data_IF_869742091699
#
_entry.id   IF_869742091699
#
_cell.length_a   1.000
_cell.length_b   1.000
_cell.length_c   1.000
_cell.angle_alpha   90.00
_cell.angle_beta   90.00
_cell.angle_gamma   90.00
#
_symmetry.space_group_name_H-M   'P 1'
#
loop_
_entity.id
_entity.type
_entity.pdbx_description
1 polymer ?
#
# COMPACT_ATOMS: atom_id res chain seq x y z
N UNK A 1 11.13 -44.32 9.39
CA UNK A 1 10.13 -43.42 8.04
C UNK A 1 9.67 -42.33 8.54
N UNK A 2 10.78 -41.46 8.93
CA UNK A 2 10.16 -39.65 9.25
C UNK A 2 9.20 -39.02 8.44
N UNK A 3 8.46 -38.49 8.98
CA UNK A 3 7.38 -38.01 8.30
C UNK A 3 7.69 -36.67 7.79
N UNK A 4 8.22 -36.24 6.31
CA UNK A 4 7.52 -34.88 6.01
C UNK A 4 8.41 -33.82 6.48
N UNK A 5 9.12 -33.14 6.01
CA UNK A 5 9.79 -31.94 6.12
C UNK A 5 8.10 -30.93 6.26
N UNK A 6 7.38 -30.57 7.27
CA UNK A 6 6.54 -29.66 6.79
C UNK A 6 6.95 -28.42 6.52
N UNK A 7 6.75 -27.58 5.33
CA UNK A 7 6.81 -26.73 5.10
C UNK A 7 6.26 -25.44 6.10
N UNK A 8 6.90 -24.80 6.60
CA UNK A 8 6.48 -24.05 8.19
C UNK A 8 5.22 -23.29 7.92
N UNK A 9 4.19 -23.68 7.97
CA UNK A 9 2.49 -22.75 7.58
C UNK A 9 3.03 -21.71 8.06
N UNK A 10 2.46 -20.68 7.29
CA UNK A 10 1.87 -19.38 7.98
C UNK A 10 1.41 -19.44 9.20
N UNK A 11 1.69 -18.19 9.83
CA UNK A 11 0.66 -18.07 10.99
C UNK A 11 -0.81 -17.61 10.92
N UNK A 12 -1.98 -18.03 11.45
CA UNK A 12 -3.12 -18.08 11.37
C UNK A 12 -3.44 -16.61 11.24
N UNK A 13 -2.73 -15.91 12.03
CA UNK A 13 -2.92 -14.28 11.94
C UNK A 13 -2.54 -13.87 10.99
N UNK A 14 -0.91 -13.94 10.16
CA UNK A 14 -0.58 -13.59 8.97
C UNK A 14 -1.54 -14.15 7.61
N UNK A 15 -2.28 -15.08 7.82
CA UNK A 15 -2.67 -15.56 6.54
C UNK A 15 -3.73 -14.59 6.42
N UNK A 16 -4.67 -14.32 7.80
CA UNK A 16 -5.73 -13.39 8.11
C UNK A 16 -5.79 -12.38 7.38
N UNK A 17 -4.34 -11.81 7.90
CA UNK A 17 -4.09 -10.20 7.31
C UNK A 17 -3.94 -10.11 5.86
N UNK A 18 -3.28 -10.91 5.27
CA UNK A 18 -2.88 -11.28 4.16
C UNK A 18 -4.45 -11.16 3.10
N UNK A 19 -5.47 -12.32 3.85
CA UNK A 19 -6.65 -12.23 2.97
C UNK A 19 -7.43 -11.38 2.67
N UNK A 20 -7.36 -10.78 4.28
CA UNK A 20 -8.32 -9.24 3.76
C UNK A 20 -7.45 -8.02 3.35
N UNK A 21 -6.52 -7.93 3.44
CA UNK A 21 -5.70 -6.83 2.07
C UNK A 21 -5.77 -7.35 1.22
N UNK A 22 -5.62 -8.87 0.33
CA UNK A 22 -6.25 -9.30 -0.97
C UNK A 22 -7.38 -8.54 -1.48
N UNK A 23 -8.71 -9.20 -0.55
CA UNK A 23 -9.95 -8.39 -0.44
C UNK A 23 -10.10 -7.70 -0.54
N UNK A 24 -9.63 -6.73 -0.07
CA UNK A 24 -10.12 -5.41 -0.28
C UNK A 24 -9.35 -4.71 -1.42
N UNK A 25 -7.79 -5.21 -1.80
CA UNK A 25 -7.02 -4.48 -3.12
C UNK A 25 -7.72 -5.01 -4.01
N UNK A 26 -8.75 -6.09 -3.97
CA UNK A 26 -9.51 -6.56 -5.18
C UNK A 26 -10.59 -5.99 -5.49
N UNK A 27 -11.33 -5.54 -4.18
CA UNK A 27 -12.38 -4.84 -4.24
C UNK A 27 -11.85 -3.09 -4.72
N UNK A 28 -11.02 -2.71 -4.53
CA UNK A 28 -10.55 -1.47 -4.88
C UNK A 28 -10.27 -1.73 -6.39
N UNK A 29 -9.95 -2.41 -6.86
CA UNK A 29 -9.63 -2.78 -8.58
C UNK A 29 -10.86 -2.94 -9.38
N UNK A 30 -11.68 -3.49 -8.62
CA UNK A 30 -13.41 -3.46 -9.41
C UNK A 30 -13.72 -1.89 -9.51
N UNK A 31 -13.89 -1.62 -7.92
CA UNK A 31 -14.15 0.00 -8.18
C UNK A 31 -13.73 1.13 -8.69
N UNK A 32 -12.13 0.87 -9.58
CA UNK A 32 -11.79 1.30 -10.25
C UNK A 32 -11.84 1.39 -11.52
N UNK A 33 -12.23 0.14 -11.84
CA UNK A 33 -12.58 0.08 -13.41
C UNK A 33 -13.34 1.13 -14.11
N UNK A 34 -14.60 1.74 -13.42
CA UNK A 34 -15.30 2.90 -13.95
C UNK A 34 -14.54 3.99 -14.16
N UNK A 35 -14.03 4.36 -13.73
CA UNK A 35 -12.61 5.36 -13.35
C UNK A 35 -12.27 5.55 -14.33
N UNK A 36 -11.47 4.74 -15.32
CA UNK A 36 -10.27 4.62 -15.90
C UNK A 36 -10.43 5.44 -17.04
N UNK A 37 -10.39 6.59 -18.04
CA UNK A 37 -10.95 7.40 -19.18
C UNK A 37 -9.25 7.80 -19.62
N UNK A 38 -9.67 8.33 -20.52
CA UNK A 38 -8.69 8.96 -21.40
C UNK A 38 -7.72 10.10 -20.24
N UNK A 39 -8.77 10.77 -19.99
CA UNK A 39 -7.98 11.90 -18.90
C UNK A 39 -7.23 11.30 -17.28
N UNK A 40 -7.70 9.66 -17.12
CA UNK A 40 -7.02 9.20 -15.68
C UNK A 40 -6.97 7.74 -16.32
N UNK A 41 -6.17 7.31 -17.14
CA UNK A 41 -6.22 6.30 -17.58
C UNK A 41 -5.69 5.22 -16.38
N UNK A 42 -4.83 5.64 -15.11
CA UNK A 42 -4.92 4.87 -13.84
C UNK A 42 -6.10 4.95 -12.52
N UNK A 43 -7.22 5.61 -13.72
CA UNK A 43 -8.21 5.99 -12.56
C UNK A 43 -7.72 6.65 -11.01
N UNK A 44 -8.27 6.09 -10.42
CA UNK A 44 -8.22 7.06 -8.86
C UNK A 44 -6.34 7.39 -8.77
N UNK A 45 -5.78 6.64 -9.42
CA UNK A 45 -4.25 6.82 -8.79
C UNK A 45 -3.91 7.76 -10.07
N UNK A 46 -4.38 8.12 -11.36
CA UNK A 46 -4.10 9.39 -11.83
C UNK A 46 -4.41 10.96 -11.37
N UNK A 47 -5.83 10.54 -10.04
CA UNK A 47 -6.15 11.94 -9.22
C UNK A 47 -5.04 11.98 -8.40
N UNK A 48 -4.57 10.81 -7.71
CA UNK A 48 -3.64 11.15 -6.67
C UNK A 48 -2.20 11.76 -7.08
N UNK A 49 -2.18 11.35 -8.43
CA UNK A 49 -1.08 12.15 -9.52
C UNK A 49 -1.03 13.56 -9.86
N UNK A 50 -2.73 13.92 -10.05
CA UNK A 50 -2.83 14.75 -10.70
C UNK A 50 -1.87 16.62 -10.59
N UNK A 51 -1.46 17.00 -8.96
CA UNK A 51 -1.00 17.73 -8.87
C UNK A 51 -0.93 19.11 -9.05
N UNK A 52 -2.07 19.35 -10.06
CA UNK A 52 -2.66 20.92 -10.25
C UNK A 52 -4.50 20.39 -9.76
N UNK A 53 -4.94 22.05 -9.65
CA UNK A 53 -6.45 21.86 -10.09
C UNK A 53 -7.09 21.85 -11.00
N UNK A 54 -6.35 22.13 -12.75
CA UNK A 54 -6.74 21.73 -14.00
C UNK A 54 -6.63 20.52 -13.86
N UNK A 55 -5.61 19.61 -14.06
CA UNK A 55 -5.67 18.10 -13.90
C UNK A 55 -6.66 17.58 -13.16
N UNK A 56 -7.06 17.72 -11.77
CA UNK A 56 -7.76 17.23 -10.81
C UNK A 56 -9.33 17.66 -11.62
N UNK A 57 -9.23 18.76 -12.84
CA UNK A 57 -10.81 18.91 -12.76
C UNK A 57 -10.87 18.70 -14.63
N UNK A 58 -10.26 18.72 -14.98
CA UNK A 58 -9.89 17.22 -16.47
C UNK A 58 -10.21 16.15 -15.79
N UNK A 59 -9.74 15.10 -14.78
CA UNK A 59 -10.50 14.30 -14.38
C UNK A 59 -12.05 13.89 -14.25
N UNK A 60 -12.11 14.87 -13.71
CA UNK A 60 -13.59 14.96 -12.35
C UNK A 60 -14.89 15.15 -13.98
N UNK A 61 -13.97 16.28 -14.62
CA UNK A 61 -14.63 15.76 -16.21
C UNK A 61 -15.06 14.91 -17.01
N UNK A 62 -13.93 14.27 -17.23
CA UNK A 62 -13.98 13.08 -17.66
C UNK A 62 -14.82 12.00 -16.67
N UNK A 63 -14.72 11.76 -15.82
CA UNK A 63 -15.36 11.13 -14.67
C UNK A 63 -17.09 11.44 -14.73
N UNK A 64 -17.39 12.33 -14.69
CA UNK A 64 -18.81 12.96 -14.90
C UNK A 64 -19.35 12.67 -13.10
N UNK A 65 -20.82 12.79 -12.93
CA UNK A 65 -21.28 12.53 -11.69
C UNK A 65 -21.02 11.28 -10.96
N UNK A 66 -20.97 10.42 -11.65
CA UNK A 66 -21.14 8.81 -11.58
C UNK A 66 -20.10 8.37 -10.95
N UNK A 67 -18.95 8.43 -12.23
CA UNK A 67 -17.46 8.27 -11.67
C UNK A 67 -17.11 9.08 -10.55
N UNK A 68 -17.25 10.35 -10.43
CA UNK A 68 -16.92 11.17 -8.70
C UNK A 68 -17.78 10.61 -7.57
N UNK A 69 -19.05 9.91 -7.76
CA UNK A 69 -19.64 8.84 -6.31
C UNK A 69 -18.35 7.72 -6.58
N UNK A 70 -18.30 7.28 -7.62
CA UNK A 70 -17.27 5.88 -7.55
C UNK A 70 -15.94 6.22 -6.88
N UNK A 71 -15.40 7.32 -7.25
CA UNK A 71 -13.72 7.58 -6.76
C UNK A 71 -13.78 7.71 -5.36
N UNK A 72 -15.75 8.86 -5.28
CA UNK A 72 -15.34 9.22 -3.07
C UNK A 72 -15.86 7.55 -2.78
N UNK A 73 -16.18 6.77 -3.31
CA UNK A 73 -16.23 5.09 -2.70
C UNK A 73 -14.97 4.74 -2.92
N UNK A 74 -13.91 4.56 -3.43
CA UNK A 74 -12.76 4.15 -3.65
C UNK A 74 -12.07 4.50 -2.42
N UNK A 75 -12.07 6.25 -2.50
CA UNK A 75 -11.15 6.44 -1.28
C UNK A 75 -11.99 6.22 0.03
N UNK A 76 -12.93 5.83 0.78
CA UNK A 76 -13.43 5.39 1.78
C UNK A 76 -13.28 4.04 2.15
N UNK A 77 -12.96 3.03 0.82
CA UNK A 77 -12.95 2.25 0.84
C UNK A 77 -11.19 1.63 1.12
N UNK A 78 -10.23 2.99 1.05
CA UNK A 78 -8.88 2.62 1.09
C UNK A 78 -8.85 3.15 1.96
N UNK A 79 -9.48 3.48 2.93
CA UNK A 79 -9.15 4.50 4.64
C UNK A 79 -9.30 2.62 5.00
N UNK A 80 -10.17 1.92 4.66
CA UNK A 80 -10.84 0.53 5.16
C UNK A 80 -9.22 -0.68 4.89
N UNK A 81 -8.51 -0.05 3.66
CA UNK A 81 -7.56 -1.09 3.19
C UNK A 81 -5.95 -0.69 3.70
N UNK A 82 -5.89 0.73 3.92
CA UNK A 82 -4.59 1.26 4.82
C UNK A 82 -4.41 0.39 6.05
N UNK A 83 -5.15 -0.05 6.94
CA UNK A 83 -4.61 -0.55 8.15
C UNK A 83 -4.23 -1.88 7.82
N UNK A 84 -5.41 -2.41 6.89
CA UNK A 84 -5.45 -4.32 6.61
C UNK A 84 -4.18 -4.28 6.10
N UNK A 85 -3.25 -3.33 4.72
CA UNK A 85 -2.10 -4.06 4.49
C UNK A 85 -1.00 -4.10 5.40
N UNK A 86 -1.04 -2.58 5.91
CA UNK A 86 -0.11 -2.28 6.80
C UNK A 86 0.13 -3.79 7.95
N UNK A 87 -0.89 -4.17 8.50
CA UNK A 87 -0.98 -4.77 9.22
C UNK A 87 -0.47 -6.16 8.50
N UNK A 88 -0.82 -6.46 7.50
CA UNK A 88 -0.41 -7.24 6.73
C UNK A 88 1.43 -7.36 6.68
N UNK A 89 1.56 -6.71 6.21
CA UNK A 89 3.21 -6.04 5.88
C UNK A 89 3.81 -6.44 7.16
N UNK A 90 3.52 -5.79 8.71
CA UNK A 90 4.16 -5.69 9.39
C UNK A 90 4.21 -7.17 9.75
N UNK A 91 3.40 -8.19 10.21
CA UNK A 91 3.18 -9.50 9.76
C UNK A 91 3.60 -10.03 9.33
N UNK A 92 4.37 -9.83 8.15
CA UNK A 92 5.55 -10.64 7.23
C UNK A 92 6.27 -9.74 7.61
N UNK A 93 6.60 -9.28 7.84
CA UNK A 93 7.56 -8.51 8.27
C UNK A 93 8.24 -9.61 9.71
N UNK A 94 7.25 -9.43 10.45
CA UNK A 94 7.93 -10.34 11.56
C UNK A 94 8.29 -11.39 11.44
N UNK A 95 6.94 -12.06 10.63
CA UNK A 95 7.60 -13.69 10.05
C UNK A 95 9.03 -14.19 9.37
N UNK A 96 9.64 -12.78 8.61
CA UNK A 96 10.45 -13.40 7.91
C UNK A 96 12.06 -12.87 9.27
N UNK A 97 11.41 -12.04 10.00
CA UNK A 97 12.73 -11.58 11.14
C UNK A 97 12.25 -12.79 13.12
N UNK A 98 11.56 -13.66 12.53
CA UNK A 98 11.64 -14.27 13.97
C UNK A 98 12.94 -15.01 14.35
N UNK A 99 13.17 -15.70 13.14
CA UNK A 99 14.64 -16.63 13.85
C UNK A 99 15.79 -15.77 13.76
N UNK A 100 15.47 -14.65 13.40
CA UNK A 100 17.35 -14.30 13.37
C UNK A 100 17.56 -13.00 14.62
N UNK A 101 18.54 -13.54 15.44
CA UNK A 101 18.93 -12.69 16.57
C UNK A 101 19.75 -11.63 16.37
N UNK A 102 20.45 -11.81 15.20
CA UNK A 102 21.69 -10.50 14.65
C UNK A 102 21.26 -9.05 14.80
N UNK A 103 21.83 -8.02 15.25
CA UNK A 103 21.29 -6.92 15.48
C UNK A 103 21.38 -5.98 14.47
N UNK A 104 22.21 -6.37 12.68
CA UNK A 104 22.04 -5.48 11.76
C UNK A 104 20.41 -5.98 11.19
N UNK A 105 19.98 -7.29 11.54
CA UNK A 105 18.69 -7.50 10.91
C UNK A 105 17.37 -7.12 11.90
N UNK A 106 17.73 -7.00 12.86
CA UNK A 106 16.52 -6.66 14.41
C UNK A 106 16.96 -4.39 13.43
N UNK A 107 17.72 -4.13 13.11
CA UNK A 107 17.95 -2.92 12.85
C UNK A 107 17.03 -2.36 11.16
N UNK A 108 17.22 -3.72 10.60
CA UNK A 108 17.27 -3.51 9.27
C UNK A 108 15.28 -4.04 9.26
N UNK A 109 14.99 -4.70 9.88
CA UNK A 109 13.24 -4.66 10.49
C UNK A 109 12.76 -3.83 10.93
N UNK A 110 13.48 -3.01 11.65
CA UNK A 110 12.96 -1.76 12.33
C UNK A 110 12.79 -0.63 10.86
N UNK A 111 13.76 -0.56 10.31
CA UNK A 111 13.85 0.50 9.17
C UNK A 111 12.40 0.19 8.44
N UNK A 112 12.62 -1.09 7.93
CA UNK A 112 11.48 -1.61 6.79
C UNK A 112 9.96 -1.41 7.47
N UNK A 113 10.09 -1.89 9.20
CA UNK A 113 8.69 -1.21 9.48
C UNK A 113 8.26 0.33 9.63
N UNK A 114 9.53 1.11 9.79
CA UNK A 114 9.38 2.36 10.07
C UNK A 114 8.51 2.99 8.55
N UNK A 115 9.73 2.26 7.07
CA UNK A 115 9.07 2.77 5.92
C UNK A 115 7.44 2.53 5.47
N UNK A 116 6.90 0.88 5.99
CA UNK A 116 5.33 0.52 5.93
C UNK A 116 4.46 1.71 6.77
N UNK A 117 5.02 1.86 7.54
CA UNK A 117 3.98 2.81 9.28
C UNK A 117 4.13 4.37 8.03
N UNK A 118 5.19 5.05 7.67
CA UNK A 118 5.19 6.10 6.77
C UNK A 118 4.22 6.21 5.43
N UNK A 119 4.47 4.91 5.04
CA UNK A 119 3.45 4.91 3.73
C UNK A 119 1.89 4.91 4.07
N UNK A 120 1.98 4.11 5.33
CA UNK A 120 0.44 4.51 5.91
C UNK A 120 0.30 5.62 6.09
N UNK A 121 0.77 6.55 7.40
CA UNK A 121 0.22 7.74 7.29
C UNK A 121 -0.09 8.77 6.29
N UNK A 122 1.20 8.75 4.61
CA UNK A 122 1.30 9.03 3.86
C UNK A 122 0.05 9.29 3.13
N UNK A 123 -0.25 7.74 3.24
CA UNK A 123 -1.59 7.59 2.48
C UNK A 123 -2.91 8.02 2.91
N UNK A 124 -2.90 7.87 4.54
CA UNK A 124 -4.14 8.46 4.88
C UNK A 124 -4.19 9.94 4.77
N UNK A 125 -3.09 10.78 4.77
CA UNK A 125 -3.22 11.69 4.56
C UNK A 125 -3.51 11.89 3.35
N UNK A 126 -3.18 11.85 2.26
CA UNK A 126 -3.70 12.38 0.77
C UNK A 126 -4.64 11.77 0.25
N UNK A 127 -5.63 10.61 1.37
CA UNK A 127 -7.03 10.36 1.22
C UNK A 127 -7.95 11.02 1.60
N UNK A 128 -7.60 11.89 2.69
CA UNK A 128 -7.74 13.19 3.53
C UNK A 128 -7.99 14.43 2.71
N UNK A 129 -6.77 14.88 1.88
CA UNK A 129 -6.53 16.10 0.58
C UNK A 129 -7.06 16.08 -0.49
N UNK A 130 -7.33 14.43 -0.84
CA UNK A 130 -8.20 13.83 -2.13
C UNK A 130 -9.70 14.14 -2.26
N UNK A 131 -10.05 13.67 -1.10
CA UNK A 131 -11.55 13.93 -0.41
C UNK A 131 -11.65 15.30 -0.28
N UNK A 132 -11.15 16.36 0.11
CA UNK A 132 -11.54 18.15 0.63
C UNK A 132 -10.93 18.60 -1.14
N UNK A 133 -10.59 17.82 -2.17
CA UNK A 133 -9.97 18.77 -3.31
C UNK A 133 -10.93 18.19 -4.17
N UNK A 134 -12.34 18.02 -3.88
CA UNK A 134 -13.09 17.70 -4.70
C UNK A 134 -14.31 18.43 -5.13
N UNK A 135 -14.42 20.20 -4.17
CA UNK A 135 -15.15 20.78 -4.29
C UNK A 135 -14.60 21.91 -3.90
N UNK A 136 -13.91 23.30 -4.50
CA UNK A 136 -13.52 22.83 -5.93
C UNK A 136 -11.71 22.46 -5.70
N UNK A 137 -11.61 21.55 -6.67
CA UNK A 137 -9.97 21.25 -6.38
C UNK A 137 -9.46 23.15 -6.36
N UNK A 138 -7.92 22.81 -5.72
CA UNK A 138 -7.14 23.71 -5.77
C UNK A 138 -5.74 23.25 -5.52
N UNK A 139 -4.93 24.07 -6.27
CA UNK A 139 -3.35 23.63 -6.68
C UNK A 139 -2.42 22.83 -5.54
N UNK A 140 -2.64 24.02 -4.03
CA UNK A 140 -1.78 23.48 -3.04
C UNK A 140 -2.47 22.01 -2.56
N UNK A 141 -3.91 22.22 -2.22
CA UNK A 141 -4.32 20.76 -2.22
C UNK A 141 -4.12 19.58 -3.09
N UNK A 142 -4.05 19.77 -4.41
CA UNK A 142 -3.49 18.87 -5.22
C UNK A 142 -2.24 18.60 -5.35
N UNK A 143 -1.31 19.12 -5.09
CA UNK A 143 0.06 18.76 -4.91
C UNK A 143 0.43 18.50 -3.64
N UNK A 144 -0.13 18.75 -2.27
CA UNK A 144 -0.23 18.56 -1.58
C UNK A 144 -0.58 16.48 -1.42
N UNK A 145 -2.06 16.63 -1.65
CA UNK A 145 -1.74 14.94 -2.26
C UNK A 145 -0.65 13.93 -3.55
N UNK A 146 -0.30 14.98 -3.94
CA UNK A 146 0.65 14.08 -5.04
C UNK A 146 2.17 13.76 -4.37
N UNK A 147 2.35 14.87 -3.22
CA UNK A 147 3.60 14.95 -2.71
C UNK A 147 3.14 13.74 -1.70
N UNK A 148 2.19 13.61 -0.80
CA UNK A 148 1.68 12.25 -0.10
C UNK A 148 2.10 10.94 -0.91
N UNK A 149 0.92 11.37 -2.19
CA UNK A 149 1.09 9.79 -2.96
C UNK A 149 2.62 9.40 -2.75
N UNK A 150 3.38 10.26 -3.67
CA UNK A 150 5.06 10.42 -3.92
C UNK A 150 5.67 9.54 -2.87
N UNK A 151 5.47 10.08 -1.55
CA UNK A 151 5.95 9.63 -0.13
C UNK A 151 5.76 7.93 0.13
N UNK A 152 4.32 7.82 -0.08
CA UNK A 152 3.78 6.56 -0.15
C UNK A 152 4.27 5.30 -0.83
N UNK A 153 4.15 5.84 -2.35
CA UNK A 153 5.02 4.50 -3.01
C UNK A 153 6.28 4.33 -3.20
N UNK A 154 6.91 5.96 -3.08
CA UNK A 154 8.28 5.91 -2.69
C UNK A 154 8.78 4.73 -1.23
N UNK A 155 8.05 4.96 0.13
CA UNK A 155 8.40 4.19 1.15
C UNK A 155 7.99 2.94 0.86
N UNK A 156 6.55 2.75 0.51
CA UNK A 156 6.36 1.37 0.10
C UNK A 156 7.24 0.72 -0.80
N UNK A 157 7.50 1.18 -1.78
CA UNK A 157 8.18 0.39 -2.63
C UNK A 157 9.96 -0.04 -1.87
N UNK A 158 10.37 1.19 -0.87
CA UNK A 158 11.77 1.41 -0.41
C UNK A 158 11.63 -0.35 0.78
N UNK A 159 10.15 -0.65 1.20
CA UNK A 159 9.99 -1.42 2.80
C UNK A 159 9.93 -2.22 1.93
N UNK A 160 8.91 -2.81 0.70
CA UNK A 160 9.00 -4.07 -0.16
C UNK A 160 10.32 -4.65 -0.26
N UNK A 161 10.96 -3.73 -0.83
CA UNK A 161 12.53 -4.59 -1.24
C UNK A 161 13.47 -4.57 -0.15
N UNK A 162 13.02 -3.96 0.69
CA UNK A 162 14.04 -3.85 2.28
C UNK A 162 13.39 -5.39 2.69
N UNK A 163 11.92 -5.95 2.67
CA UNK A 163 11.83 -7.69 3.35
C UNK A 163 12.06 -8.41 2.07
N UNK A 164 12.41 -8.08 0.87
CA UNK A 164 13.17 -9.29 -0.66
C UNK A 164 14.11 -9.23 0.30
N UNK A 165 14.76 -8.44 0.43
CA UNK A 165 16.24 -8.60 0.74
C UNK A 165 15.85 -9.47 2.05
N UNK A 166 15.51 -9.11 3.30
CA UNK A 166 15.37 -10.00 4.26
C UNK A 166 15.11 -11.06 4.26
N UNK A 167 14.29 -11.15 3.10
CA UNK A 167 13.55 -12.79 2.96
C UNK A 167 14.83 -13.64 2.09
N UNK A 168 15.50 -13.30 0.98
CA UNK A 168 16.96 -13.44 0.36
C UNK A 168 17.70 -13.97 0.64
N UNK A 169 18.65 -12.70 2.13
CA UNK A 169 19.53 -13.30 3.28
C UNK A 169 19.53 -14.53 3.82
N UNK A 170 18.26 -15.43 3.52
CA UNK A 170 18.03 -16.74 4.29
C UNK A 170 19.42 -17.52 4.01
N UNK A 171 20.67 -17.22 4.90
CA UNK A 171 21.61 -18.40 4.62
C UNK A 171 21.07 -19.65 5.10
N UNK A 172 21.16 -20.89 4.15
CA UNK A 172 20.55 -22.20 3.98
C UNK A 172 21.84 -22.63 5.96
N UNK A 173 21.10 -23.66 6.56
CA UNK A 173 21.71 -23.93 8.02
C UNK A 173 23.37 -24.56 7.03
N UNK A 174 24.19 -24.20 8.22
CA UNK A 174 25.71 -24.46 7.43
C UNK A 174 25.34 -26.12 7.92
N UNK A 175 25.27 -26.97 6.59
CA UNK A 175 25.13 -28.67 7.23
C UNK A 175 27.11 -28.51 7.62
N UNK A 176 26.41 -29.13 9.13
CA UNK A 176 28.08 -29.39 9.89
C UNK A 176 28.39 -30.59 9.27
N UNK A 177 29.22 -30.80 8.14
CA UNK A 177 30.27 -32.23 8.23
C UNK A 177 30.70 -32.38 9.44
#
# INVERSE_FOLDING_TARGET
MDPAHGVAAFPKSLKASLLVAAVLLFALLIVNQPLQTASAPQGIVSYQLAGTADQAHAIFRSWGSEGVAWAKVSLWLDFLFIPAYMLALIHLTRHFTRDRPGIRERVGARWVRALFATAGLSDGAENILLLNNFNPPTDEVSLSATLCALIKFTALTLGIAGLVIIRASRRHPLAHH
#
